data_IF_224861797357
#
_entry.id   IF_224861797357
#
_cell.length_a   1.000
_cell.length_b   1.000
_cell.length_c   1.000
_cell.angle_alpha   90.00
_cell.angle_beta   90.00
_cell.angle_gamma   90.00
#
_symmetry.space_group_name_H-M   'P 1'
#
loop_
_entity.id
_entity.type
_entity.pdbx_description
1 polymer ?
#
# COMPACT_ATOMS: atom_id res chain seq x y z
N UNK A 1 35.18 -4.17 -37.53
CA UNK A 1 34.22 -4.49 -36.48
C UNK A 1 35.36 -5.93 -36.15
N UNK A 2 35.66 -5.70 -34.32
CA UNK A 2 35.76 -6.93 -34.16
C UNK A 2 34.89 -8.20 -33.19
N UNK A 3 35.75 -9.11 -33.61
CA UNK A 3 34.85 -10.32 -33.07
C UNK A 3 34.78 -10.75 -31.71
N UNK A 4 33.39 -10.67 -30.74
CA UNK A 4 33.26 -11.36 -29.24
C UNK A 4 33.69 -12.61 -29.14
N UNK A 5 34.40 -13.62 -29.68
CA UNK A 5 34.23 -14.88 -29.43
C UNK A 5 35.82 -15.37 -28.94
N UNK A 6 36.43 -14.19 -28.38
CA UNK A 6 37.79 -14.99 -27.78
C UNK A 6 38.18 -14.86 -26.26
N UNK A 7 37.13 -14.78 -25.61
CA UNK A 7 37.78 -15.37 -24.49
C UNK A 7 37.25 -15.68 -23.03
N UNK A 8 38.02 -16.68 -23.02
CA UNK A 8 37.68 -17.82 -21.43
C UNK A 8 37.50 -19.13 -21.53
N UNK A 9 38.40 -20.08 -22.40
CA UNK A 9 39.16 -21.00 -21.93
C UNK A 9 39.46 -21.07 -20.31
N UNK A 10 38.96 -21.71 -20.01
CA UNK A 10 39.88 -22.25 -18.29
C UNK A 10 39.45 -21.86 -16.91
N UNK A 11 38.79 -22.29 -16.53
CA UNK A 11 38.93 -23.03 -15.12
C UNK A 11 37.53 -23.21 -14.73
N UNK A 12 37.47 -24.95 -14.42
CA UNK A 12 36.38 -25.12 -13.32
C UNK A 12 34.46 -25.22 -14.10
N UNK A 13 34.42 -26.39 -14.93
CA UNK A 13 32.82 -26.43 -15.43
C UNK A 13 32.09 -26.09 -14.09
N UNK A 14 31.78 -25.49 -13.81
CA UNK A 14 30.99 -25.49 -13.14
C UNK A 14 29.23 -25.73 -13.81
N UNK A 15 28.84 -26.96 -13.38
CA UNK A 15 27.65 -27.36 -13.95
C UNK A 15 26.42 -26.29 -14.67
N UNK A 16 26.21 -26.76 -15.58
CA UNK A 16 25.74 -25.42 -16.69
C UNK A 16 24.02 -25.53 -15.84
N UNK A 17 23.52 -26.13 -15.21
CA UNK A 17 22.44 -26.90 -14.57
C UNK A 17 22.93 -25.79 -13.39
N UNK A 18 23.64 -26.01 -12.43
CA UNK A 18 24.09 -25.41 -11.15
C UNK A 18 23.95 -24.10 -11.52
N UNK A 19 24.83 -23.24 -12.82
CA UNK A 19 24.59 -21.97 -13.14
C UNK A 19 23.57 -21.49 -13.83
N UNK A 20 22.58 -22.36 -13.71
CA UNK A 20 21.05 -21.61 -14.28
C UNK A 20 20.68 -21.67 -13.26
N UNK A 21 20.43 -22.63 -12.46
CA UNK A 21 19.70 -22.51 -11.08
C UNK A 21 20.28 -21.50 -10.00
N UNK A 22 21.37 -21.35 -9.61
CA UNK A 22 22.18 -20.26 -8.86
C UNK A 22 21.41 -18.47 -9.74
N UNK A 23 21.65 -18.42 -11.06
CA UNK A 23 21.11 -17.74 -12.05
C UNK A 23 19.55 -17.68 -11.47
N UNK A 24 18.92 -18.12 -11.26
CA UNK A 24 17.73 -18.34 -11.50
C UNK A 24 17.25 -18.08 -9.85
N UNK A 25 17.77 -18.82 -8.81
CA UNK A 25 17.29 -18.44 -7.28
C UNK A 25 18.03 -17.19 -6.97
N UNK A 26 19.00 -16.40 -7.90
CA UNK A 26 19.44 -15.03 -7.61
C UNK A 26 19.08 -13.91 -7.98
N UNK A 27 18.32 -14.49 -9.21
CA UNK A 27 17.02 -13.50 -10.05
C UNK A 27 16.05 -13.54 -9.14
N UNK A 28 15.37 -14.45 -8.87
CA UNK A 28 14.17 -14.65 -7.76
C UNK A 28 14.55 -13.80 -6.28
N UNK A 29 15.91 -14.20 -5.81
CA UNK A 29 16.55 -13.27 -4.51
C UNK A 29 16.75 -11.71 -5.10
N UNK A 30 16.74 -11.23 -5.99
CA UNK A 30 17.09 -9.90 -6.82
C UNK A 30 15.53 -9.29 -6.74
N UNK A 31 14.84 -10.14 -7.45
CA UNK A 31 13.38 -9.15 -8.38
C UNK A 31 12.43 -8.90 -7.29
N UNK A 32 13.06 -9.11 -5.84
CA UNK A 32 11.83 -8.10 -4.95
C UNK A 32 12.37 -6.94 -4.70
N UNK A 33 13.75 -6.56 -4.89
CA UNK A 33 14.74 -5.34 -5.32
C UNK A 33 14.41 -4.28 -5.48
N UNK A 34 14.22 -5.07 -7.19
CA UNK A 34 14.38 -4.17 -8.40
C UNK A 34 13.27 -4.10 -8.88
N UNK A 35 12.04 -4.93 -8.76
CA UNK A 35 10.58 -4.43 -9.01
C UNK A 35 10.05 -3.74 -8.13
N UNK A 36 10.20 -3.57 -6.73
CA UNK A 36 9.46 -3.18 -5.43
C UNK A 36 10.43 -1.33 -6.05
N UNK A 37 11.44 -1.17 -6.07
CA UNK A 37 12.62 -0.20 -6.76
C UNK A 37 11.86 0.67 -7.92
N UNK A 38 11.91 -0.45 -8.74
CA UNK A 38 11.12 0.09 -10.04
C UNK A 38 9.08 0.84 -9.80
N UNK A 39 8.71 0.17 -8.78
CA UNK A 39 7.28 0.80 -8.94
C UNK A 39 7.36 1.79 -7.75
N UNK A 40 8.25 2.20 -7.36
CA UNK A 40 8.25 3.61 -6.15
C UNK A 40 8.68 4.39 -7.32
N UNK A 41 9.95 4.20 -8.41
CA UNK A 41 10.12 5.21 -8.82
C UNK A 41 9.50 5.92 -9.98
N UNK A 42 8.27 4.29 -10.33
CA UNK A 42 7.24 4.82 -11.04
C UNK A 42 5.66 5.68 -10.71
N UNK A 43 5.90 5.34 -9.24
CA UNK A 43 4.84 6.53 -8.48
C UNK A 43 5.58 7.75 -7.74
N UNK A 44 7.02 7.71 -8.06
CA UNK A 44 7.99 9.35 -7.97
C UNK A 44 7.49 10.48 -9.14
N UNK A 45 7.32 9.64 -10.11
CA UNK A 45 7.47 9.97 -11.62
C UNK A 45 6.17 10.63 -11.78
N UNK A 46 4.92 9.99 -11.79
CA UNK A 46 3.96 10.05 -11.88
C UNK A 46 3.34 11.38 -10.57
N UNK A 47 4.02 11.48 -9.57
CA UNK A 47 3.45 12.88 -8.74
C UNK A 47 4.65 13.64 -9.15
N UNK A 48 5.61 13.96 -9.56
CA UNK A 48 6.14 14.74 -10.78
C UNK A 48 5.40 15.39 -11.66
N UNK A 49 4.49 14.60 -12.23
CA UNK A 49 4.46 14.40 -13.73
C UNK A 49 5.43 14.56 -15.17
N UNK A 50 6.14 13.65 -14.35
CA UNK A 50 7.55 13.30 -15.30
C UNK A 50 7.16 12.22 -16.24
N UNK A 51 5.98 11.42 -15.62
CA UNK A 51 5.85 9.98 -16.42
C UNK A 51 4.90 10.46 -17.89
N UNK A 52 5.91 9.82 -18.92
CA UNK A 52 5.01 9.53 -19.79
C UNK A 52 3.60 9.03 -20.13
N UNK A 53 2.69 10.00 -20.72
CA UNK A 53 1.31 9.51 -20.97
C UNK A 53 1.19 7.94 -21.28
N UNK A 54 1.76 7.38 -22.02
CA UNK A 54 1.59 6.19 -22.46
C UNK A 54 2.02 5.02 -21.70
N UNK A 55 2.91 5.09 -20.96
CA UNK A 55 3.54 4.43 -19.54
C UNK A 55 2.04 4.58 -18.97
N UNK A 56 1.67 5.88 -18.12
CA UNK A 56 0.94 6.53 -17.29
C UNK A 56 -0.52 5.48 -18.19
N UNK A 57 -0.98 5.56 -19.40
CA UNK A 57 -2.07 4.64 -20.02
C UNK A 57 -2.19 3.32 -19.23
N UNK A 58 -0.94 2.56 -19.76
CA UNK A 58 -0.90 1.02 -19.61
C UNK A 58 -0.71 0.34 -18.21
N UNK A 59 -0.21 1.34 -17.66
CA UNK A 59 -0.33 1.15 -15.72
C UNK A 59 -1.82 1.24 -15.40
N UNK A 60 -2.51 2.12 -15.51
CA UNK A 60 -3.98 2.60 -15.71
C UNK A 60 -4.79 1.44 -16.04
N UNK A 61 -4.36 0.89 -16.93
CA UNK A 61 -5.39 -0.40 -18.13
C UNK A 61 -5.50 -1.71 -17.17
N UNK A 62 -4.64 -1.81 -15.75
CA UNK A 62 -3.91 -2.95 -15.03
C UNK A 62 -4.64 -2.57 -14.29
N UNK A 63 -5.23 -1.63 -13.66
CA UNK A 63 -5.82 -1.06 -11.93
C UNK A 63 -4.72 -0.44 -11.76
N UNK A 64 -3.16 -0.20 -11.87
CA UNK A 64 -2.23 -0.02 -10.86
C UNK A 64 -2.49 1.15 -10.07
N UNK A 65 -2.17 0.87 -8.55
CA UNK A 65 -2.33 1.69 -7.74
C UNK A 65 -1.66 2.31 -7.45
N UNK A 66 -1.54 3.96 -7.72
CA UNK A 66 -0.57 5.28 -7.53
C UNK A 66 -0.16 5.17 -5.93
N UNK A 67 -1.09 5.48 -5.30
CA UNK A 67 -1.53 5.92 -3.98
C UNK A 67 -1.59 4.53 -2.94
N UNK A 68 -1.25 3.89 -2.28
CA UNK A 68 -1.29 2.65 -1.32
C UNK A 68 -1.71 3.22 0.09
N UNK A 69 -1.19 4.47 0.25
CA UNK A 69 -1.63 4.29 1.77
C UNK A 69 -2.81 5.48 1.77
N UNK A 70 -3.45 5.94 0.44
CA UNK A 70 -4.35 6.91 0.03
C UNK A 70 -5.49 5.41 -0.13
N UNK A 71 -5.23 4.58 -0.58
CA UNK A 71 -6.09 3.31 -1.07
C UNK A 71 -6.35 2.32 0.24
N UNK A 72 -5.39 2.05 0.78
CA UNK A 72 -5.77 1.31 2.22
C UNK A 72 -6.50 1.88 2.93
N UNK A 73 -6.58 3.64 2.85
CA UNK A 73 -7.17 4.44 3.70
C UNK A 73 -8.74 4.53 3.39
N UNK A 74 -9.05 4.29 2.22
CA UNK A 74 -10.06 4.60 1.65
C UNK A 74 -10.75 3.17 2.04
N UNK A 75 -10.26 2.02 1.51
CA UNK A 75 -10.82 0.39 1.75
C UNK A 75 -11.39 0.34 3.56
N UNK A 76 -10.19 0.96 4.28
CA UNK A 76 -10.86 0.84 5.87
C UNK A 76 -11.88 1.79 5.90
N UNK A 77 -12.08 2.79 5.10
CA UNK A 77 -13.35 3.83 5.48
C UNK A 77 -14.27 3.01 4.48
N UNK A 78 -14.30 2.10 3.22
CA UNK A 78 -15.38 1.50 3.12
C UNK A 78 -15.94 0.46 4.13
N UNK A 79 -14.71 -0.13 4.94
CA UNK A 79 -15.19 -1.03 5.54
C UNK A 79 -16.17 -0.78 6.92
N UNK A 80 -15.29 0.58 7.60
CA UNK A 80 -16.25 1.56 8.69
C UNK A 80 -17.26 1.79 7.97
N UNK A 81 -17.88 2.26 6.97
CA UNK A 81 -19.44 2.63 6.25
C UNK A 81 -20.35 1.71 6.26
N UNK A 82 -19.89 0.36 6.01
CA UNK A 82 -20.19 -1.38 5.81
C UNK A 82 -20.39 -1.68 7.58
N UNK A 83 -19.52 -1.36 8.53
CA UNK A 83 -19.54 -1.61 9.61
C UNK A 83 -20.82 -0.91 10.07
N UNK A 84 -20.96 0.39 9.89
CA UNK A 84 -21.94 1.30 10.11
C UNK A 84 -23.66 0.95 9.51
N UNK A 85 -23.54 0.74 8.82
CA UNK A 85 -25.18 0.31 8.11
C UNK A 85 -25.31 -1.35 8.94
N UNK A 86 -24.62 -1.94 9.25
CA UNK A 86 -24.76 -3.16 9.97
C UNK A 86 -25.05 -3.09 11.40
N UNK A 87 -24.63 -1.98 12.23
CA UNK A 87 -24.53 -1.87 13.54
C UNK A 87 -25.04 -0.69 13.77
N UNK A 88 -25.39 0.81 13.27
CA UNK A 88 -25.79 1.92 13.58
C UNK A 88 -25.22 2.55 13.66
N UNK A 89 -23.56 2.00 14.13
CA UNK A 89 -22.49 3.17 14.82
C UNK A 89 -21.29 2.84 14.45
N UNK A 90 -20.47 3.63 15.02
CA UNK A 90 -19.14 3.75 14.18
C UNK A 90 -18.09 3.15 15.42
N UNK A 91 -18.64 2.57 16.38
CA UNK A 91 -17.90 2.31 17.70
C UNK A 91 -17.37 0.41 17.26
N UNK A 92 -16.42 0.50 16.94
CA UNK A 92 -16.20 -1.11 17.02
C UNK A 92 -14.52 -1.30 18.22
N UNK A 93 -15.18 -2.51 18.94
CA UNK A 93 -14.73 -2.77 19.88
C UNK A 93 -13.07 -3.16 19.76
N UNK A 94 -12.28 -2.84 20.60
CA UNK A 94 -10.84 -3.61 20.27
C UNK A 94 -10.62 -5.00 20.53
N UNK A 95 -12.06 -5.71 20.99
CA UNK A 95 -11.91 -7.26 21.74
C UNK A 95 -12.79 -7.69 20.21
N UNK A 96 -13.10 -6.92 19.67
CA UNK A 96 -14.27 -7.94 17.91
C UNK A 96 -12.39 -7.76 17.13
N UNK A 97 -12.57 -9.61 17.50
CA UNK A 97 -11.95 -10.46 16.84
C UNK A 97 -11.91 -10.21 15.42
N UNK A 98 -12.98 -10.36 14.94
CA UNK A 98 -13.45 -9.94 13.49
C UNK A 98 -13.25 -8.78 13.01
N UNK A 99 -13.50 -7.53 13.63
CA UNK A 99 -12.70 -6.38 13.48
C UNK A 99 -11.36 -5.94 13.82
N UNK A 100 -10.45 -6.59 14.20
CA UNK A 100 -9.75 -6.12 14.81
C UNK A 100 -9.01 -5.06 13.90
N UNK A 101 -8.58 -5.29 12.91
CA UNK A 101 -8.00 -4.48 12.08
C UNK A 101 -8.50 -3.13 12.07
N UNK A 102 -10.29 -3.37 11.86
CA UNK A 102 -10.47 -1.95 11.64
C UNK A 102 -10.64 -1.06 13.27
N UNK A 103 -10.25 -1.76 14.49
CA UNK A 103 -10.46 -1.10 15.37
C UNK A 103 -9.11 -0.49 16.01
N UNK A 104 -7.98 -1.07 15.47
CA UNK A 104 -6.62 -0.47 15.52
C UNK A 104 -6.72 0.75 14.54
N UNK A 105 -7.61 0.86 13.43
CA UNK A 105 -7.04 1.95 12.60
C UNK A 105 -8.23 2.85 12.76
N UNK A 106 -9.34 2.62 13.15
CA UNK A 106 -9.94 4.00 14.29
C UNK A 106 -9.78 4.52 15.41
N UNK A 107 -8.17 3.69 16.18
CA UNK A 107 -7.90 4.38 16.90
C UNK A 107 -6.73 5.03 16.69
N UNK A 108 -6.00 4.62 15.62
CA UNK A 108 -5.14 5.58 14.40
C UNK A 108 -5.79 7.00 14.23
N UNK A 109 -6.63 6.52 13.64
CA UNK A 109 -7.31 8.04 13.16
C UNK A 109 -7.65 9.04 14.45
N UNK A 110 -8.04 8.85 15.99
CA UNK A 110 -8.32 9.42 16.90
C UNK A 110 -6.94 9.84 16.99
N UNK A 111 -6.11 9.27 17.01
CA UNK A 111 -4.67 9.57 17.80
C UNK A 111 -4.08 11.04 16.51
N UNK A 112 -4.18 10.44 15.09
CA UNK A 112 -3.58 11.37 14.13
C UNK A 112 -4.75 12.90 14.46
N UNK A 113 -5.67 12.88 14.73
CA UNK A 113 -6.65 13.94 14.86
C UNK A 113 -6.14 14.87 16.27
N UNK A 114 -5.85 13.86 16.86
CA UNK A 114 -5.41 14.65 18.38
C UNK A 114 -4.02 15.50 17.76
N UNK A 115 -3.70 15.05 17.46
CA UNK A 115 -2.15 15.61 17.04
C UNK A 115 -2.25 16.33 15.73
N UNK A 116 -3.23 16.70 15.02
CA UNK A 116 -3.65 17.56 13.84
C UNK A 116 -2.63 16.94 12.60
N UNK A 117 -2.27 15.88 12.96
CA UNK A 117 -1.55 15.23 11.57
C UNK A 117 -2.35 14.38 10.96
N UNK A 118 -3.71 14.17 10.99
CA UNK A 118 -5.00 13.73 9.97
C UNK A 118 -5.71 14.96 8.84
N UNK A 119 -5.03 14.09 7.89
CA UNK A 119 -5.87 15.12 6.56
C UNK A 119 -7.02 15.65 6.55
N UNK A 120 -7.30 16.92 6.17
CA UNK A 120 -8.38 17.37 6.13
C UNK A 120 -9.30 16.72 5.17
N UNK A 121 -9.09 16.02 4.42
CA UNK A 121 -10.09 15.36 3.77
C UNK A 121 -10.45 13.89 4.15
N UNK A 122 -9.50 13.56 5.28
CA UNK A 122 -9.78 11.98 5.57
C UNK A 122 -10.51 13.06 6.99
N UNK A 123 -10.34 13.76 7.77
CA UNK A 123 -11.14 14.13 8.86
C UNK A 123 -12.68 14.84 8.03
N UNK A 124 -12.75 15.34 6.83
CA UNK A 124 -14.05 15.23 6.24
C UNK A 124 -14.77 14.31 5.86
N UNK A 125 -14.47 13.39 5.15
CA UNK A 125 -15.08 12.16 5.38
C UNK A 125 -15.27 11.47 6.31
N UNK A 126 -14.79 11.43 7.70
CA UNK A 126 -14.91 10.46 8.75
C UNK A 126 -16.05 11.57 9.45
N UNK A 127 -16.37 13.09 9.46
CA UNK A 127 -17.41 13.88 10.20
C UNK A 127 -18.78 12.92 8.93
N UNK A 128 -18.58 13.25 8.04
CA UNK A 128 -19.66 12.89 7.14
C UNK A 128 -20.67 11.64 7.75
N UNK A 129 -19.70 10.29 7.85
CA UNK A 129 -20.54 9.60 8.45
C UNK A 129 -21.02 9.72 9.97
N UNK A 130 -20.51 10.70 10.64
CA UNK A 130 -20.85 10.91 11.93
C UNK A 130 -20.08 9.83 13.03
N UNK A 131 -18.81 9.94 12.46
CA UNK A 131 -17.60 9.36 13.29
C UNK A 131 -17.29 10.24 14.60
N UNK A 132 -17.42 9.47 15.55
CA UNK A 132 -17.07 9.96 16.91
C UNK A 132 -15.84 10.21 17.58
N UNK A 133 -15.52 11.25 17.71
CA UNK A 133 -13.96 11.53 18.04
C UNK A 133 -13.19 10.99 18.96
N UNK A 134 -14.28 11.59 20.41
CA UNK A 134 -14.42 11.34 21.94
C UNK A 134 -15.74 10.24 22.44
N UNK A 135 -15.32 8.97 22.87
CA UNK A 135 -16.29 8.19 23.49
C UNK A 135 -16.56 9.05 24.82
N UNK A 136 -15.82 9.77 25.40
CA UNK A 136 -16.40 10.34 26.46
C UNK A 136 -17.41 11.81 26.61
N UNK A 137 -17.98 12.06 25.34
CA UNK A 137 -18.56 13.17 25.09
C UNK A 137 -20.27 12.49 24.87
N UNK A 138 -20.21 11.74 24.83
CA UNK A 138 -21.40 10.85 24.81
C UNK A 138 -22.28 10.62 26.21
N UNK A 139 -21.81 11.03 27.45
CA UNK A 139 -22.68 11.09 28.32
C UNK A 139 -23.64 12.42 28.92
N UNK A 140 -23.54 13.30 28.15
CA UNK A 140 -24.17 14.84 27.99
C UNK A 140 -25.80 15.26 27.40
N UNK A 141 -26.51 13.48 26.72
CA UNK A 141 -27.41 13.97 25.70
C UNK A 141 -28.26 12.58 25.86
N UNK A 142 -28.55 12.17 27.36
CA UNK A 142 -29.33 11.22 27.96
C UNK A 142 -29.99 12.30 28.77
#
# INVERSE_FOLDING_TARGET
MKNLTSYAHSKHKVDIVVYLKMMYKTHILLHGSTLAAWIRQQRVSYKENTLISNHTQKLNSIGFIWDLCGHSWNEKFDQLCAFKAQSGHCCVSQNDVQNTSLAAWIRQQRVSYKENTLSSNHTQKLNSIGFIWDLHERSYEL
#
